data_IF_451733405926
#
_entry.id   IF_451733405926
#
_cell.length_a   1.000
_cell.length_b   1.000
_cell.length_c   1.000
_cell.angle_alpha   90.00
_cell.angle_beta   90.00
_cell.angle_gamma   90.00
#
_symmetry.space_group_name_H-M   'P 1'
#
loop_
_entity.id
_entity.type
_entity.pdbx_description
1 polymer ?
#
# COMPACT_ATOMS: atom_id res chain seq x y z
N UNK A 1 -22.50 -0.81 3.26
CA UNK A 1 -22.14 -0.71 1.86
C UNK A 1 -21.12 -0.18 1.18
N UNK A 2 -20.90 1.17 1.73
CA UNK A 2 -19.61 1.58 1.27
C UNK A 2 -18.14 0.92 2.34
N UNK A 3 -18.70 0.67 3.07
CA UNK A 3 -17.37 -0.36 3.93
C UNK A 3 -17.04 -1.49 3.22
N UNK A 4 -18.03 -2.17 2.71
CA UNK A 4 -17.92 -3.18 1.87
C UNK A 4 -17.14 -3.30 0.61
N UNK A 5 -17.32 -2.10 -0.36
CA UNK A 5 -16.88 -1.71 -1.03
C UNK A 5 -14.98 -2.10 -0.86
N UNK A 6 -14.78 -1.04 0.55
CA UNK A 6 -13.28 -1.22 1.17
C UNK A 6 -12.16 -1.95 1.44
N UNK A 7 -13.51 -3.24 1.85
CA UNK A 7 -12.93 -4.71 2.05
C UNK A 7 -12.75 -5.60 1.10
N UNK A 8 -13.88 -5.44 -0.17
CA UNK A 8 -13.62 -6.23 -1.74
C UNK A 8 -12.36 -5.56 -2.60
N UNK A 9 -12.27 -4.20 -2.53
CA UNK A 9 -11.12 -4.05 -3.21
C UNK A 9 -9.76 -5.16 -2.73
N UNK A 10 -8.79 -4.90 -1.49
CA UNK A 10 -8.30 -5.58 -1.32
C UNK A 10 -8.41 -7.55 -1.81
N UNK A 11 -9.64 -8.02 -1.56
CA UNK A 11 -9.69 -9.26 -2.03
C UNK A 11 -9.53 -9.45 -3.16
N UNK A 12 -10.36 -8.67 -4.36
CA UNK A 12 -9.57 -8.50 -5.89
C UNK A 12 -8.65 -8.25 -6.13
N UNK A 13 -7.86 -7.54 -5.40
CA UNK A 13 -6.46 -7.08 -5.79
C UNK A 13 -5.26 -8.27 -4.95
N UNK A 14 -6.24 -9.19 -4.18
CA UNK A 14 -5.17 -10.11 -3.92
C UNK A 14 -5.49 -11.08 -4.96
N UNK A 15 -6.46 -11.76 -5.83
CA UNK A 15 -7.21 -12.28 -7.04
C UNK A 15 -6.59 -11.85 -8.31
N UNK A 16 -5.77 -10.61 -8.41
CA UNK A 16 -5.30 -10.59 -9.18
C UNK A 16 -4.07 -10.96 -9.63
N UNK A 17 -3.25 -10.30 -8.60
CA UNK A 17 -2.02 -11.20 -8.44
C UNK A 17 -1.24 -12.18 -9.29
N UNK A 18 -1.78 -13.00 -9.31
CA UNK A 18 -1.23 -14.15 -11.01
C UNK A 18 -1.18 -13.57 -12.20
N UNK A 19 -2.09 -12.46 -12.58
CA UNK A 19 -1.89 -11.73 -13.75
C UNK A 19 -0.28 -10.72 -13.33
N UNK A 20 -0.61 -10.21 -12.03
CA UNK A 20 1.16 -9.23 -11.81
C UNK A 20 1.97 -10.08 -11.51
N UNK A 21 2.51 -11.81 -11.94
CA UNK A 21 3.80 -11.83 -11.88
C UNK A 21 4.56 -11.73 -13.00
N UNK A 22 4.23 -11.11 -14.17
CA UNK A 22 4.39 -10.76 -15.39
C UNK A 22 5.24 -9.07 -14.53
N UNK A 23 4.90 -8.69 -14.03
CA UNK A 23 5.31 -6.96 -14.01
C UNK A 23 6.42 -6.59 -13.31
N UNK A 24 7.22 -6.43 -13.99
CA UNK A 24 8.64 -6.10 -13.51
C UNK A 24 8.12 -4.86 -12.43
N UNK A 25 9.60 -4.12 -11.86
CA UNK A 25 9.56 -3.10 -11.07
C UNK A 25 8.69 -2.25 -10.94
N UNK A 26 9.14 -1.85 -11.90
CA UNK A 26 8.18 -0.68 -12.29
C UNK A 26 6.74 -0.38 -12.48
N UNK A 27 6.72 -1.92 -12.93
CA UNK A 27 4.98 -2.20 -13.09
C UNK A 27 4.21 -1.94 -12.02
N UNK A 28 5.20 -2.28 -10.67
CA UNK A 28 4.35 -2.12 -9.62
C UNK A 28 4.56 -1.08 -9.01
N UNK A 29 5.65 -0.20 -9.15
CA UNK A 29 5.82 1.34 -9.21
C UNK A 29 4.87 2.39 -9.62
N UNK A 30 4.11 2.01 -10.66
CA UNK A 30 3.15 2.50 -11.79
C UNK A 30 1.79 2.22 -10.78
N UNK A 31 1.78 1.12 -10.64
CA UNK A 31 0.46 0.72 -9.59
C UNK A 31 0.12 1.37 -8.43
N UNK A 32 1.28 1.48 -7.85
CA UNK A 32 1.54 2.13 -6.31
C UNK A 32 1.18 3.36 -6.27
N UNK A 33 1.85 4.12 -7.74
CA UNK A 33 1.39 5.70 -7.67
C UNK A 33 0.13 5.60 -8.12
N UNK A 34 -0.26 5.03 -9.01
CA UNK A 34 -1.62 5.71 -9.00
C UNK A 34 -2.61 5.07 -8.17
N UNK A 35 -2.30 3.77 -7.16
CA UNK A 35 -3.12 3.92 -5.78
C UNK A 35 -3.27 4.76 -4.96
N UNK A 36 -2.16 5.59 -4.91
CA UNK A 36 -1.99 6.30 -3.75
C UNK A 36 -2.51 7.96 -4.80
N UNK A 37 -2.07 8.09 -5.85
CA UNK A 37 -3.06 9.37 -6.22
C UNK A 37 -4.66 8.86 -5.96
N UNK A 38 -5.05 7.74 -6.33
CA UNK A 38 -6.73 7.93 -6.20
C UNK A 38 -7.16 7.92 -4.66
N UNK A 39 -5.92 7.33 -4.10
CA UNK A 39 -6.49 7.80 -2.37
C UNK A 39 -6.70 9.02 -2.07
N UNK A 40 -5.60 9.84 -2.62
CA UNK A 40 -5.16 11.12 -1.81
C UNK A 40 -6.39 12.35 -2.92
N UNK A 41 -6.83 11.49 -4.01
CA UNK A 41 -8.34 12.48 -4.94
C UNK A 41 -9.26 12.12 -4.09
N UNK A 42 -9.51 10.65 -3.93
CA UNK A 42 -10.55 10.40 -3.25
C UNK A 42 -11.00 10.49 -1.48
N UNK A 43 -10.04 10.92 -1.01
CA UNK A 43 -9.88 11.43 0.39
C UNK A 43 -10.21 12.94 0.05
N UNK A 44 -9.79 13.77 -0.36
CA UNK A 44 -10.58 15.13 -1.03
C UNK A 44 -12.49 15.36 -1.23
N UNK A 45 -12.42 14.13 -2.01
CA UNK A 45 -13.60 15.08 -2.63
C UNK A 45 -15.17 14.90 -2.14
N UNK A 46 -14.96 14.27 -0.78
CA UNK A 46 -15.75 14.14 0.31
C UNK A 46 -17.11 13.98 0.10
N UNK A 47 -17.51 13.18 -0.69
CA UNK A 47 -18.79 12.45 -1.82
C UNK A 47 -18.06 10.85 -2.02
N UNK A 48 -19.52 10.11 -2.67
CA UNK A 48 -19.84 8.83 -2.15
C UNK A 48 -18.25 8.12 -3.34
N UNK A 49 -18.23 8.82 -4.54
CA UNK A 49 -17.55 8.21 -5.43
C UNK A 49 -16.06 8.49 -5.00
N UNK A 50 -15.28 9.30 -4.27
CA UNK A 50 -14.77 9.32 -3.05
C UNK A 50 -14.16 8.51 -2.47
N UNK A 51 -15.27 7.57 -2.06
CA UNK A 51 -15.11 6.26 -1.12
C UNK A 51 -15.12 5.48 -2.30
N UNK A 52 -15.41 5.13 -3.35
CA UNK A 52 -15.13 4.18 -4.55
C UNK A 52 -13.72 4.21 -5.20
N UNK A 53 -13.21 5.56 -5.00
CA UNK A 53 -11.57 5.36 -5.36
C UNK A 53 -10.81 5.35 -4.25
N UNK A 54 -10.99 5.74 -3.04
CA UNK A 54 -10.06 5.04 -2.20
C UNK A 54 -10.39 3.04 -1.95
N UNK A 55 -11.20 2.69 -2.29
CA UNK A 55 -11.72 1.08 -2.40
C UNK A 55 -10.47 0.86 -3.00
N UNK A 56 -10.75 1.09 -4.73
CA UNK A 56 -9.64 0.87 -6.01
C UNK A 56 -8.37 1.27 -5.02
N UNK A 57 -8.17 2.60 -4.52
CA UNK A 57 -6.93 2.39 -3.94
C UNK A 57 -6.26 1.44 -3.05
N UNK A 58 -6.63 1.02 -1.97
CA UNK A 58 -6.64 -0.43 -0.99
C UNK A 58 -6.81 -1.50 -1.62
N UNK A 59 -7.24 -1.76 -2.77
CA UNK A 59 -7.33 -3.11 -3.99
C UNK A 59 -5.90 -3.05 -4.61
N UNK A 60 -5.49 -2.00 -5.11
CA UNK A 60 -4.30 -1.53 -5.54
C UNK A 60 -2.84 -1.79 -4.55
N UNK A 61 -2.90 -1.09 -3.22
CA UNK A 61 -1.96 -1.49 -2.23
C UNK A 61 -1.62 -2.88 -1.71
N UNK A 62 -3.24 -3.38 -1.64
CA UNK A 62 -3.10 -4.58 -1.28
C UNK A 62 -2.43 -5.68 -2.56
N UNK A 63 -3.15 -5.53 -3.50
CA UNK A 63 -2.04 -6.04 -5.04
C UNK A 63 -0.34 -5.93 -4.59
N UNK A 64 -0.34 -5.11 -4.42
CA UNK A 64 1.40 -4.74 -4.21
C UNK A 64 2.57 -5.07 -3.37
N UNK A 65 1.53 -5.37 -2.24
CA UNK A 65 1.82 -5.65 -0.67
C UNK A 65 1.75 -7.57 -0.93
N UNK A 66 1.43 -8.15 -1.90
CA UNK A 66 1.19 -9.23 -1.76
C UNK A 66 2.25 -9.91 -2.74
N UNK A 67 2.49 -9.16 -4.03
CA UNK A 67 3.48 -9.59 -4.86
C UNK A 67 4.99 -9.16 -4.31
N UNK A 68 5.07 -8.04 -3.03
CA UNK A 68 5.97 -7.97 -2.63
C UNK A 68 6.58 -8.75 -1.68
N UNK A 69 5.65 -9.63 -1.35
CA UNK A 69 5.55 -10.62 -0.33
C UNK A 69 6.24 -11.69 -0.72
N UNK A 70 5.62 -12.16 -1.87
CA UNK A 70 6.03 -13.48 -2.56
C UNK A 70 7.41 -13.38 -2.91
N UNK A 71 7.48 -12.23 -3.80
CA UNK A 71 8.92 -11.71 -3.97
C UNK A 71 9.83 -12.25 -3.23
N UNK A 72 10.07 -11.30 -1.76
CA UNK A 72 10.59 -11.53 -0.89
C UNK A 72 10.74 -13.10 0.00
N UNK A 73 9.88 -13.62 -0.12
CA UNK A 73 9.95 -15.41 -0.05
C UNK A 73 10.89 -15.90 -0.91
N UNK A 74 10.96 -15.68 -2.02
CA UNK A 74 11.25 -16.52 -3.27
C UNK A 74 13.07 -16.12 -2.91
N UNK A 75 13.45 -14.64 -2.40
CA UNK A 75 14.35 -14.33 -2.53
C UNK A 75 15.41 -15.22 -0.78
N UNK A 76 14.48 -15.47 -0.13
CA UNK A 76 15.00 -15.57 1.33
C UNK A 76 14.86 -17.39 0.93
N UNK A 77 16.37 -18.10 0.10
CA UNK A 77 16.84 -19.02 0.80
C UNK A 77 17.75 -19.20 1.40
N UNK A 78 17.75 -20.24 2.40
CA UNK A 78 18.86 -20.13 3.32
C UNK A 78 18.71 -20.54 4.95
N UNK A 79 19.37 -20.98 6.05
CA UNK A 79 19.28 -21.19 6.71
C UNK A 79 18.76 -20.13 8.40
N UNK A 80 18.84 -18.67 7.92
CA UNK A 80 18.60 -17.54 8.42
C UNK A 80 16.86 -16.84 8.25
N UNK A 81 16.15 -17.79 7.87
CA UNK A 81 14.61 -17.42 7.45
C UNK A 81 14.02 -17.10 8.51
N UNK A 82 14.18 -17.94 9.89
CA UNK A 82 13.17 -17.89 10.95
C UNK A 82 13.45 -16.47 11.44
N UNK A 83 14.79 -16.26 11.62
CA UNK A 83 15.16 -14.90 12.19
C UNK A 83 14.60 -13.61 11.20
N UNK A 84 14.72 -13.65 10.10
CA UNK A 84 14.70 -12.88 8.52
C UNK A 84 13.35 -12.46 9.07
N UNK A 85 12.44 -13.69 9.22
CA UNK A 85 10.64 -13.44 8.76
C UNK A 85 10.56 -12.88 9.93
N UNK A 86 11.34 -13.06 11.39
CA UNK A 86 10.97 -12.29 13.01
C UNK A 86 10.90 -10.62 12.66
N UNK A 87 12.23 -10.59 12.36
CA UNK A 87 12.54 -9.02 11.94
C UNK A 87 11.49 -8.61 10.68
N UNK A 88 11.15 -8.57 9.96
CA UNK A 88 10.06 -8.42 9.25
C UNK A 88 8.34 -8.10 9.60
N UNK A 89 8.44 -8.95 10.38
CA UNK A 89 6.90 -8.91 11.43
C UNK A 89 7.43 -8.29 12.47
N UNK A 90 8.52 -7.74 13.05
CA UNK A 90 8.35 -6.87 14.04
C UNK A 90 8.88 -5.64 13.40
N UNK A 91 8.84 -5.39 12.20
CA UNK A 91 9.34 -4.15 11.85
C UNK A 91 7.95 -3.69 11.21
N UNK A 92 7.20 -4.22 10.70
CA UNK A 92 5.69 -4.52 10.43
C UNK A 92 4.61 -3.81 11.80
N UNK A 93 5.15 -4.54 12.34
CA UNK A 93 4.23 -4.07 14.54
C UNK A 93 4.31 -2.77 13.96
N UNK A 94 5.68 -2.43 13.96
CA UNK A 94 5.90 -1.47 14.59
C UNK A 94 5.64 -0.39 13.79
N UNK A 95 5.79 -0.40 12.35
CA UNK A 95 5.11 0.47 11.15
C UNK A 95 3.55 0.26 11.04
N UNK A 96 2.74 -0.17 11.93
CA UNK A 96 1.89 -0.29 12.68
C UNK A 96 1.20 0.26 13.71
N UNK A 97 1.84 0.60 14.55
CA UNK A 97 1.63 1.70 16.08
C UNK A 97 2.14 2.83 15.39
N UNK A 98 3.03 3.16 14.80
CA UNK A 98 3.49 4.02 14.44
C UNK A 98 2.45 4.69 13.82
N UNK A 99 1.93 3.70 12.47
CA UNK A 99 0.89 4.44 11.75
C UNK A 99 -0.25 5.08 12.76
N UNK A 100 -0.54 3.70 13.42
CA UNK A 100 -1.96 4.22 14.93
C UNK A 100 -1.83 5.41 15.22
N UNK A 101 0.10 5.55 16.19
CA UNK A 101 -0.56 6.38 16.94
C UNK A 101 -0.38 8.37 16.14
N UNK A 102 0.48 8.18 14.50
CA UNK A 102 0.64 9.39 13.75
C UNK A 102 -0.93 9.66 13.26
N UNK A 103 -1.84 8.76 13.16
CA UNK A 103 -3.67 9.07 13.00
C UNK A 103 -4.15 9.31 13.94
N UNK A 104 -3.81 8.83 15.41
CA UNK A 104 -4.11 9.28 16.49
C UNK A 104 -4.61 10.93 16.56
N UNK A 105 -2.71 11.39 16.36
CA UNK A 105 -2.19 12.22 16.39
C UNK A 105 -2.64 13.30 15.75
N UNK A 106 -3.36 13.50 14.22
CA UNK A 106 -3.55 14.20 13.00
C UNK A 106 -4.79 13.71 13.38
N UNK A 107 -5.99 13.13 13.62
CA UNK A 107 -7.23 12.74 13.53
C UNK A 107 -7.94 13.81 15.40
N UNK A 108 -7.29 14.19 16.14
CA UNK A 108 -7.22 14.88 17.20
C UNK A 108 -7.63 16.50 17.25
N UNK A 109 -6.88 16.73 16.02
CA UNK A 109 -6.54 18.42 15.41
C UNK A 109 -7.43 18.54 14.12
N UNK A 110 -7.63 17.44 13.27
CA UNK A 110 -8.00 17.82 11.97
C UNK A 110 -8.79 17.02 11.69
N UNK A 111 -9.86 17.47 10.07
CA UNK A 111 -10.76 16.27 9.79
C UNK A 111 -10.07 15.18 8.91
N UNK A 112 -10.87 13.99 8.92
CA UNK A 112 -10.35 12.72 8.52
C UNK A 112 -9.78 12.51 7.26
N UNK A 113 -10.27 13.68 6.21
CA UNK A 113 -9.86 13.48 5.24
C UNK A 113 -8.18 14.13 4.99
N UNK A 114 -7.73 14.77 5.83
CA UNK A 114 -6.16 15.23 5.78
C UNK A 114 -5.40 13.85 6.46
N UNK A 115 -5.72 13.10 7.49
CA UNK A 115 -5.14 12.40 7.72
C UNK A 115 -4.78 10.97 6.67
N UNK A 116 -5.97 10.70 5.28
CA UNK A 116 -5.88 9.92 4.31
C UNK A 116 -4.92 10.71 3.42
N UNK A 117 -5.13 11.90 3.37
CA UNK A 117 -3.81 12.49 2.22
C UNK A 117 -2.42 12.58 2.91
N UNK A 118 -2.20 12.71 3.90
CA UNK A 118 -1.09 12.67 4.72
C UNK A 118 -0.23 10.77 4.30
N UNK A 119 -1.32 10.10 5.06
CA UNK A 119 -0.60 8.46 5.11
C UNK A 119 -0.42 8.27 3.41
N UNK A 120 -0.85 9.08 2.34
CA UNK A 120 -0.69 8.33 0.94
C UNK A 120 1.09 8.64 0.34
N UNK A 121 1.37 9.91 1.81
CA UNK A 121 2.71 10.26 1.15
C UNK A 121 4.13 9.09 0.98
N UNK A 122 3.96 8.11 2.26
CA UNK A 122 4.78 7.59 2.16
C UNK A 122 4.68 6.38 0.89
N UNK A 123 3.66 6.11 0.30
CA UNK A 123 3.29 4.73 -0.46
C UNK A 123 3.84 5.98 -2.05
N UNK A 124 3.89 7.32 -1.95
CA UNK A 124 4.21 7.65 -3.17
C UNK A 124 6.04 8.23 -2.97
N UNK A 125 6.33 8.20 -2.11
CA UNK A 125 7.79 8.24 -1.99
C UNK A 125 8.31 6.76 -2.54
N UNK A 126 7.94 5.85 -1.90
CA UNK A 126 8.25 4.27 -1.97
C UNK A 126 8.18 4.04 -3.39
N UNK A 127 6.90 4.60 -4.74
CA UNK A 127 6.57 4.24 -5.90
C UNK A 127 7.79 4.94 -6.25
N UNK A 128 8.00 6.34 -6.53
CA UNK A 128 9.27 7.37 -7.00
C UNK A 128 10.49 6.33 -6.45
N UNK A 129 10.94 6.30 -5.38
CA UNK A 129 12.24 5.13 -5.27
C UNK A 129 12.33 3.81 -6.23
N UNK A 130 11.30 3.33 -6.76
CA UNK A 130 10.85 1.62 -6.99
C UNK A 130 10.90 2.58 -8.78
N UNK A 131 10.65 3.65 -9.11
CA UNK A 131 10.43 3.90 -10.44
C UNK A 131 12.16 4.59 -10.70
N UNK A 132 12.78 5.35 -9.81
CA UNK A 132 13.90 6.04 -10.27
C UNK A 132 14.95 5.04 -10.16
N UNK A 133 15.01 3.83 -9.58
CA UNK A 133 15.83 3.02 -9.44
C UNK A 133 16.35 2.19 -10.18
N UNK A 134 15.07 2.47 -11.83
CA UNK A 134 15.25 1.81 -12.79
C UNK A 134 16.06 2.84 -13.85
N UNK A 135 16.64 3.89 -13.50
CA UNK A 135 17.43 4.80 -14.65
C UNK A 135 18.73 4.85 -14.42
N UNK A 136 19.73 4.42 -13.27
CA UNK A 136 20.85 3.90 -13.29
C UNK A 136 21.36 2.30 -13.35
N UNK A 137 19.97 1.50 -13.57
CA UNK A 137 20.67 -0.11 -13.83
C UNK A 137 20.43 -0.72 -15.55
#
# INVERSE_FOLDING_TARGET
LLLLLIYAGPTIGSLLTGVGERLGRAGLGVVLAGSALAMAVGAMAGNPVGVALVGVAFGGFQFVDVLADARLQDRIEGPRRATLTSVASMGTELATVAVFGAYALVAASHAHGTAFALFAVPYLVTALVLVNRRWCG
#
